data_IF_652265569515
#
_entry.id   IF_652265569515
#
_cell.length_a   1.000
_cell.length_b   1.000
_cell.length_c   1.000
_cell.angle_alpha   90.00
_cell.angle_beta   90.00
_cell.angle_gamma   90.00
#
_symmetry.space_group_name_H-M   'P 1'
#
loop_
_entity.id
_entity.type
_entity.pdbx_description
1 polymer ?
#
# COMPACT_ATOMS: atom_id res chain seq x y z
N UNK A 1 6.97 -12.62 21.07
CA UNK A 1 6.72 -12.45 20.00
C UNK A 1 7.57 -11.49 19.27
N UNK A 2 8.44 -11.85 18.77
CA UNK A 2 9.47 -11.44 18.08
C UNK A 2 9.17 -10.36 16.79
N UNK A 3 10.07 -8.81 16.44
CA UNK A 3 10.03 -8.87 15.54
C UNK A 3 9.50 -8.87 14.35
N UNK A 4 9.44 -9.90 13.75
CA UNK A 4 9.05 -10.68 12.37
C UNK A 4 7.38 -10.51 11.99
N UNK A 5 6.36 -10.44 13.60
CA UNK A 5 5.13 -10.20 13.41
C UNK A 5 4.90 -9.24 12.95
N UNK A 6 5.74 -7.75 13.40
CA UNK A 6 5.47 -6.26 12.81
C UNK A 6 5.35 -6.73 11.38
N UNK A 7 6.11 -7.01 11.13
CA UNK A 7 6.29 -6.85 9.31
C UNK A 7 4.98 -7.73 8.52
N UNK A 8 4.75 -8.96 9.06
CA UNK A 8 3.30 -9.36 8.55
C UNK A 8 2.36 -9.35 9.02
N UNK A 9 2.18 -8.26 9.98
CA UNK A 9 0.64 -7.35 10.38
C UNK A 9 0.44 -6.03 9.27
N UNK A 10 1.30 -5.85 9.13
CA UNK A 10 1.69 -4.35 8.18
C UNK A 10 1.43 -5.08 6.98
N UNK A 11 1.52 -5.82 6.67
CA UNK A 11 1.23 -6.58 5.09
C UNK A 11 -0.29 -6.98 4.95
N UNK A 12 -0.57 -7.67 6.21
CA UNK A 12 -2.02 -8.01 6.17
C UNK A 12 -2.83 -6.82 6.14
N UNK A 13 -2.36 -5.60 6.68
CA UNK A 13 -3.60 -4.46 6.62
C UNK A 13 -3.40 -3.95 5.82
N UNK A 14 -2.22 -4.04 4.79
CA UNK A 14 -2.18 -3.26 3.23
C UNK A 14 -3.50 -4.19 2.48
N UNK A 15 -2.97 -5.16 2.40
CA UNK A 15 -3.75 -6.53 1.76
C UNK A 15 -5.09 -6.16 2.22
N UNK A 16 -5.50 -6.39 3.13
CA UNK A 16 -6.93 -6.33 3.78
C UNK A 16 -7.51 -4.25 3.08
N UNK A 17 -6.55 -3.45 3.13
CA UNK A 17 -7.17 -1.89 3.03
C UNK A 17 -7.26 -1.95 1.06
N UNK A 18 -6.16 -2.60 0.48
CA UNK A 18 -6.92 -3.09 -1.12
C UNK A 18 -7.91 -3.75 -1.41
N UNK A 19 -8.02 -5.01 -0.72
CA UNK A 19 -9.12 -5.87 -0.71
C UNK A 19 -10.26 -4.51 -0.58
N UNK A 20 -10.35 -3.82 1.00
CA UNK A 20 -11.81 -2.83 1.10
C UNK A 20 -11.86 -1.76 -0.63
N UNK A 21 -10.94 -1.90 -0.78
CA UNK A 21 -11.15 -0.86 -2.12
C UNK A 21 -11.39 -1.25 -3.36
N UNK A 22 -11.43 -2.90 -4.07
CA UNK A 22 -11.80 -3.50 -4.68
C UNK A 22 -11.53 -4.98 -4.37
N UNK A 23 -12.27 -5.99 -4.09
CA UNK A 23 -11.70 -6.98 -3.42
C UNK A 23 -11.01 -7.76 -4.89
N UNK A 24 -11.31 -7.38 -6.83
CA UNK A 24 -11.04 -8.20 -7.27
C UNK A 24 -9.77 -8.03 -7.65
N UNK A 25 -8.77 -6.54 -7.25
CA UNK A 25 -7.48 -5.79 -7.55
C UNK A 25 -6.78 -7.37 -7.24
N UNK A 26 -6.03 -7.46 -8.17
CA UNK A 26 -5.15 -8.57 -7.95
C UNK A 26 -3.62 -7.25 -7.98
N UNK A 27 -2.77 -7.84 -7.46
CA UNK A 27 -1.53 -7.16 -7.13
C UNK A 27 -0.49 -7.78 -7.91
N UNK A 28 -0.17 -6.76 -8.37
CA UNK A 28 1.29 -7.00 -9.84
C UNK A 28 2.42 -7.58 -8.63
N UNK A 29 3.92 -8.05 -9.99
CA UNK A 29 5.21 -8.54 -9.56
C UNK A 29 5.58 -6.94 -8.48
N UNK A 30 5.78 -6.14 -8.90
CA UNK A 30 6.13 -5.03 -8.49
C UNK A 30 5.20 -4.53 -6.66
N UNK A 31 4.07 -4.41 -6.83
CA UNK A 31 3.79 -4.44 -5.71
C UNK A 31 3.79 -5.55 -4.42
N UNK A 32 3.83 -6.57 -5.29
CA UNK A 32 4.27 -8.14 -4.31
C UNK A 32 5.86 -7.66 -3.92
N UNK A 33 6.81 -6.90 -4.35
CA UNK A 33 7.93 -6.75 -4.14
C UNK A 33 8.13 -5.76 -3.20
N UNK A 34 7.21 -4.33 -3.18
CA UNK A 34 7.12 -3.50 -2.50
C UNK A 34 6.42 -4.03 -0.98
N UNK A 35 5.53 -4.96 -0.90
CA UNK A 35 4.81 -5.77 0.39
C UNK A 35 5.86 -6.35 1.29
N UNK A 36 6.70 -7.07 0.20
CA UNK A 36 8.29 -7.99 0.82
C UNK A 36 8.68 -7.05 1.01
N UNK A 37 9.05 -6.02 0.72
CA UNK A 37 9.92 -4.80 1.16
C UNK A 37 9.20 -4.02 2.47
N UNK A 38 8.13 -3.64 2.42
CA UNK A 38 7.56 -3.21 3.63
C UNK A 38 7.91 -4.01 4.93
N UNK A 39 7.63 -5.72 4.71
CA UNK A 39 7.60 -6.18 5.88
C UNK A 39 8.98 -6.37 6.09
N UNK A 40 9.95 -5.86 5.73
CA UNK A 40 11.31 -6.14 6.45
C UNK A 40 11.63 -4.76 6.88
N UNK A 41 11.25 -3.29 6.26
CA UNK A 41 11.54 -2.38 7.16
C UNK A 41 10.88 -2.11 8.19
N UNK A 42 9.26 -2.55 8.44
CA UNK A 42 8.78 -2.94 9.94
C UNK A 42 9.43 -4.07 10.64
N UNK A 43 9.53 -4.90 10.19
CA UNK A 43 10.47 -6.05 11.23
C UNK A 43 12.16 -5.00 11.40
N UNK A 44 12.48 -4.26 10.37
CA UNK A 44 13.83 -3.63 11.18
C UNK A 44 14.08 -2.91 11.96
N UNK A 45 12.72 -1.98 11.74
CA UNK A 45 12.17 -1.03 12.77
C UNK A 45 12.02 -1.80 14.16
N UNK A 46 11.16 -2.50 13.94
CA UNK A 46 11.36 -3.00 15.78
C UNK A 46 12.26 -4.17 16.18
N UNK A 47 13.18 -4.33 15.51
CA UNK A 47 14.52 -4.62 15.56
C UNK A 47 15.55 -3.59 16.56
N UNK A 48 15.50 -1.94 15.61
CA UNK A 48 15.98 -1.05 16.30
C UNK A 48 15.47 -0.60 17.59
N UNK A 49 13.92 -0.88 17.62
CA UNK A 49 13.45 -0.37 18.99
C UNK A 49 14.13 -1.26 19.95
N UNK A 50 14.36 -2.51 19.66
CA UNK A 50 14.98 -3.64 21.17
C UNK A 50 16.50 -3.02 21.21
N UNK A 51 16.74 -2.87 20.34
CA UNK A 51 18.12 -2.77 20.49
C UNK A 51 18.64 -1.11 21.31
N UNK A 52 17.29 -0.14 20.71
CA UNK A 52 17.64 1.49 21.69
C UNK A 52 17.34 1.02 23.02
N UNK A 53 16.17 -0.59 23.34
CA UNK A 53 15.50 -0.50 24.58
C UNK A 53 16.25 -1.31 25.24
N UNK A 54 17.40 -1.97 24.79
CA UNK A 54 18.30 -2.64 25.49
C UNK A 54 19.86 -1.92 25.69
N UNK A 55 19.76 -1.10 24.99
CA UNK A 55 21.08 0.25 25.31
C UNK A 55 20.57 1.24 26.35
N UNK A 56 19.28 1.11 26.44
CA UNK A 56 18.61 2.29 27.31
C UNK A 56 19.04 1.63 28.68
N UNK A 57 18.28 0.12 28.92
CA UNK A 57 18.68 -0.50 30.19
C UNK A 57 20.17 -0.98 30.39
N UNK A 58 20.78 -1.32 29.63
CA UNK A 58 22.58 -1.04 29.73
C UNK A 58 23.45 0.04 30.18
N UNK A 59 22.71 1.51 30.29
CA UNK A 59 22.97 2.44 30.92
C UNK A 59 24.01 3.29 29.37
N UNK A 60 23.61 2.82 28.32
CA UNK A 60 24.51 3.85 26.86
C UNK A 60 24.05 5.21 27.11
N UNK A 61 24.54 5.59 26.12
CA UNK A 61 24.55 7.48 26.43
C UNK A 61 23.20 7.67 25.22
N UNK A 62 22.73 8.39 25.54
CA UNK A 62 21.48 8.97 25.29
C UNK A 62 20.99 9.40 24.04
N UNK A 63 22.69 9.71 22.99
CA UNK A 63 22.97 9.48 21.56
C UNK A 63 22.56 8.96 21.20
N UNK A 64 23.30 7.92 21.35
CA UNK A 64 22.76 6.07 20.86
C UNK A 64 22.03 5.52 20.75
N UNK A 65 21.07 5.95 21.72
CA UNK A 65 19.55 5.33 21.95
C UNK A 65 18.46 6.17 20.95
N UNK A 66 19.01 7.50 20.71
CA UNK A 66 18.48 8.15 19.99
C UNK A 66 18.41 8.30 18.29
N UNK A 67 19.70 7.64 18.34
CA UNK A 67 19.72 7.34 17.00
C UNK A 67 19.22 5.65 16.21
N UNK A 68 19.15 5.45 17.53
CA UNK A 68 18.49 3.78 17.01
C UNK A 68 17.28 4.33 17.03
N UNK A 69 16.62 5.21 17.78
CA UNK A 69 14.80 5.41 17.41
C UNK A 69 15.03 6.31 16.44
N UNK A 70 16.14 6.73 15.81
CA UNK A 70 15.67 7.95 14.82
C UNK A 70 15.93 7.03 13.04
N UNK A 71 16.92 6.15 13.26
CA UNK A 71 16.77 4.67 12.61
C UNK A 71 15.13 4.13 12.46
N UNK A 72 14.87 3.49 13.25
CA UNK A 72 13.39 2.74 13.67
C UNK A 72 12.67 3.68 13.11
N UNK A 73 12.49 4.83 13.05
CA UNK A 73 11.37 5.84 12.21
C UNK A 73 11.38 5.85 10.84
N UNK A 74 12.65 6.14 10.52
CA UNK A 74 12.81 6.07 8.67
C UNK A 74 12.52 5.06 8.26
N UNK A 75 12.68 3.91 8.87
CA UNK A 75 12.30 2.41 8.34
C UNK A 75 10.56 2.51 8.54
N UNK A 76 10.53 3.05 9.56
CA UNK A 76 8.76 3.09 9.14
C UNK A 76 7.90 4.19 7.92
N UNK A 77 8.32 5.46 8.11
CA UNK A 77 8.44 6.05 6.97
C UNK A 77 8.64 6.12 5.70
N UNK A 78 9.66 5.13 5.59
CA UNK A 78 9.44 4.72 4.27
C UNK A 78 8.86 3.32 3.60
N UNK A 79 8.44 2.80 5.01
CA UNK A 79 7.09 1.35 4.61
C UNK A 79 6.11 2.25 4.67
N UNK A 80 5.89 3.63 4.85
CA UNK A 80 4.48 3.70 4.57
C UNK A 80 4.33 4.52 3.21
N UNK A 81 5.38 5.30 3.00
CA UNK A 81 5.57 5.58 1.54
C UNK A 81 5.44 4.53 0.39
N UNK A 82 5.76 3.45 0.78
CA UNK A 82 5.89 1.95 -0.36
C UNK A 82 4.36 1.35 -0.08
N UNK A 83 3.85 1.78 1.69
CA UNK A 83 2.32 1.18 1.67
C UNK A 83 1.23 2.11 0.90
N UNK A 84 1.54 3.76 0.91
CA UNK A 84 0.93 4.60 -0.45
C UNK A 84 0.70 4.14 -1.78
N UNK A 85 1.82 3.84 -2.58
CA UNK A 85 2.45 3.73 -3.48
C UNK A 85 0.99 2.43 -4.10
N UNK A 86 1.26 1.43 -3.18
CA UNK A 86 0.39 0.22 -3.52
C UNK A 86 -1.22 0.68 -3.25
N UNK A 87 -1.64 1.72 -2.34
CA UNK A 87 -3.35 1.90 -2.54
C UNK A 87 -3.34 2.71 -3.24
N UNK A 88 -2.28 3.67 -3.40
CA UNK A 88 -2.47 4.64 -4.90
C UNK A 88 -2.88 3.94 -6.01
N UNK A 89 -1.66 2.68 -6.64
CA UNK A 89 -2.12 2.07 -7.26
C UNK A 89 -3.43 1.55 -7.78
N UNK A 90 -3.94 0.83 -6.31
CA UNK A 90 -5.26 0.39 -6.49
C UNK A 90 -6.47 1.17 -6.76
N UNK A 91 -6.24 2.34 -5.96
CA UNK A 91 -7.23 3.11 -6.45
C UNK A 91 -7.33 3.87 -7.37
N UNK A 92 -6.06 3.55 -8.56
CA UNK A 92 -6.06 4.19 -9.96
C UNK A 92 -6.27 3.43 -10.70
N UNK A 93 -6.31 1.92 -10.21
CA UNK A 93 -7.22 1.38 -11.17
C UNK A 93 -8.77 1.18 -11.67
N UNK A 94 -8.88 1.39 -10.06
CA UNK A 94 -10.65 1.14 -9.74
C UNK A 94 -11.03 2.52 -10.77
N UNK A 95 -10.47 3.46 -10.80
CA UNK A 95 -10.98 4.81 -11.30
C UNK A 95 -10.95 4.49 -13.15
N UNK A 96 -9.73 4.10 -13.32
CA UNK A 96 -9.39 4.08 -15.01
C UNK A 96 -10.97 2.75 -15.14
N UNK A 97 -11.00 1.85 -14.66
CA UNK A 97 -12.24 0.85 -15.13
C UNK A 97 -13.49 1.95 -14.87
N UNK A 98 -13.70 2.36 -14.02
CA UNK A 98 -15.15 3.28 -13.80
C UNK A 98 -15.28 4.27 -15.32
N UNK A 99 -13.90 4.76 -15.28
CA UNK A 99 -13.70 5.32 -16.43
C UNK A 99 -14.09 4.85 -17.66
N UNK A 100 -13.67 3.62 -18.12
CA UNK A 100 -13.91 3.25 -19.49
C UNK A 100 -15.10 2.24 -19.34
N UNK A 101 -15.70 2.04 -18.23
CA UNK A 101 -16.72 1.90 -18.28
C UNK A 101 -18.52 3.35 -19.13
N UNK A 102 -17.67 4.41 -18.22
CA UNK A 102 -18.88 5.34 -18.25
C UNK A 102 -18.96 5.86 -20.08
N UNK A 103 -17.44 5.74 -20.68
CA UNK A 103 -16.96 6.15 -22.00
C UNK A 103 -17.72 4.70 -23.27
N UNK A 104 -17.63 3.74 -22.74
CA UNK A 104 -17.85 2.77 -23.34
C UNK A 104 -19.96 2.65 -23.47
N UNK A 105 -20.56 3.53 -22.02
CA UNK A 105 -21.74 3.88 -22.02
C UNK A 105 -22.27 4.69 -22.93
N UNK A 106 -21.59 5.97 -22.81
CA UNK A 106 -21.53 6.73 -23.61
C UNK A 106 -21.54 6.68 -25.12
N UNK A 107 -20.38 5.96 -25.59
CA UNK A 107 -20.32 5.13 -26.88
C UNK A 107 -21.48 4.50 -27.33
N UNK A 108 -22.02 3.43 -26.54
CA UNK A 108 -22.83 2.68 -27.11
C UNK A 108 -24.96 3.76 -26.82
N UNK A 109 -24.62 4.64 -26.30
CA UNK A 109 -25.56 5.84 -26.62
C UNK A 109 -25.61 6.52 -27.42
N UNK A 110 -24.32 6.48 -28.04
CA UNK A 110 -24.27 7.78 -29.47
C UNK A 110 -24.66 6.48 -30.72
N UNK A 111 -24.65 5.18 -30.77
CA UNK A 111 -24.89 4.28 -31.47
C UNK A 111 -26.03 3.94 -31.29
N UNK A 112 -27.10 3.80 -30.13
CA UNK A 112 -28.10 3.77 -30.21
C UNK A 112 -29.01 4.54 -30.37
N UNK A 113 -28.77 5.99 -30.33
CA UNK A 113 -29.25 7.26 -30.82
C UNK A 113 -29.12 7.71 -32.39
N UNK A 114 -28.52 7.27 -33.32
CA UNK A 114 -28.14 6.55 -34.71
C UNK A 114 -29.09 5.58 -35.24
N UNK A 115 -29.10 4.55 -34.30
CA UNK A 115 -29.74 3.60 -34.84
C UNK A 115 -31.58 4.02 -35.12
N UNK A 116 -31.64 4.29 -33.75
CA UNK A 116 -33.31 4.85 -33.82
C UNK A 116 -33.39 6.27 -34.48
N UNK A 117 -32.50 7.13 -34.59
CA UNK A 117 -32.78 8.14 -35.97
C UNK A 117 -32.89 7.57 -37.05
N UNK A 118 -32.75 6.42 -37.44
CA UNK A 118 -32.16 5.82 -39.02
C UNK A 118 -33.82 5.09 -39.03
N UNK A 119 -34.28 4.73 -38.56
CA UNK A 119 -35.72 3.95 -38.25
C UNK A 119 -36.66 4.78 -37.98
N UNK A 120 -36.87 6.05 -38.21
CA UNK A 120 -38.02 7.08 -38.15
C UNK A 120 -37.59 7.80 -39.72
N UNK A 121 -36.96 7.34 -40.71
CA UNK A 121 -37.15 7.77 -41.95
C UNK A 121 -38.37 6.98 -42.85
#
# INVERSE_FOLDING_TARGET
MGARKRGTDAVAAIRATVAGIDPEIVLDEHEEHLLTAIARAYNRAADLDRDAAKARAAGKSSRGVTELLAESRLQENQAERWAKQITDAAQAVVTSSKKDWRAQKAARARWDGVANSKAAR
#
